data_IF_931236609135
#
_entry.id   IF_931236609135
#
_cell.length_a   1.000
_cell.length_b   1.000
_cell.length_c   1.000
_cell.angle_alpha   90.00
_cell.angle_beta   90.00
_cell.angle_gamma   90.00
#
_symmetry.space_group_name_H-M   'P 1'
#
loop_
_entity.id
_entity.type
_entity.pdbx_description
1 polymer ?
#
# COMPACT_ATOMS: atom_id res chain seq x y z
N UNK A 1 3.26 18.09 1.12
CA UNK A 1 2.93 16.48 1.33
C UNK A 1 4.15 15.93 1.08
N UNK A 2 5.15 15.96 2.31
CA UNK A 2 6.02 15.39 1.68
C UNK A 2 6.36 13.87 2.06
N UNK A 3 7.19 13.09 0.84
CA UNK A 3 7.06 11.54 0.92
C UNK A 3 8.05 11.56 1.98
N UNK A 4 7.20 10.49 2.95
CA UNK A 4 7.81 9.83 4.03
C UNK A 4 8.49 8.44 4.32
N UNK A 5 8.17 7.60 2.80
CA UNK A 5 8.75 6.49 2.58
C UNK A 5 7.57 5.93 1.79
N UNK A 6 8.65 4.45 1.30
CA UNK A 6 7.40 3.55 0.97
C UNK A 6 7.34 2.28 1.31
N UNK A 7 5.98 1.53 1.62
CA UNK A 7 5.03 0.57 2.18
C UNK A 7 4.84 -0.69 0.90
N UNK A 8 4.95 -1.77 1.69
CA UNK A 8 4.40 -3.12 0.61
C UNK A 8 3.64 -3.80 1.42
N UNK A 9 2.88 -4.33 0.80
CA UNK A 9 1.34 -5.30 0.65
C UNK A 9 2.09 -6.56 -0.09
N UNK A 10 1.77 -7.90 0.45
CA UNK A 10 1.82 -9.05 -0.11
C UNK A 10 1.48 -10.29 0.76
N UNK A 11 0.67 -10.78 -0.30
CA UNK A 11 -0.47 -12.37 0.43
C UNK A 11 -1.03 -12.80 -1.12
N UNK A 12 -1.59 -13.56 -1.04
CA UNK A 12 -2.54 -14.83 -1.52
C UNK A 12 -3.73 -14.24 -1.45
N UNK A 13 -4.32 -14.07 -3.29
CA UNK A 13 -5.85 -13.97 -3.74
C UNK A 13 -6.76 -12.70 -3.06
N UNK A 14 -5.88 -11.64 -2.94
CA UNK A 14 -6.61 -10.29 -2.77
C UNK A 14 -7.07 -9.78 -3.54
N UNK A 15 -8.30 -9.09 -3.36
CA UNK A 15 -9.12 -8.09 -4.40
C UNK A 15 -8.14 -6.75 -3.99
N UNK A 16 -8.48 -6.32 -5.50
CA UNK A 16 -7.93 -4.41 -5.18
C UNK A 16 -8.19 -3.94 -4.34
N UNK A 17 -9.20 -4.03 -3.82
CA UNK A 17 -9.82 -2.99 -2.46
C UNK A 17 -9.54 -3.72 -1.21
N UNK A 18 -8.84 -4.75 -1.15
CA UNK A 18 -8.30 -5.73 0.17
C UNK A 18 -6.78 -5.05 0.34
N UNK A 19 -6.05 -5.14 -1.05
CA UNK A 19 -4.77 -4.41 -1.37
C UNK A 19 -4.42 -2.89 -0.45
N UNK A 20 -5.67 -2.46 -1.27
CA UNK A 20 -5.82 -0.87 -0.96
C UNK A 20 -5.81 -0.44 0.46
N UNK A 21 -7.04 -1.22 0.90
CA UNK A 21 -7.44 -1.07 2.32
C UNK A 21 -5.80 -1.31 3.21
N UNK A 22 -5.41 -2.77 2.92
CA UNK A 22 -4.20 -3.05 4.01
C UNK A 22 -2.89 -2.04 3.52
N UNK A 23 -2.61 -1.38 2.31
CA UNK A 23 -1.45 -0.16 2.14
C UNK A 23 -2.17 0.88 2.77
N UNK A 24 -3.52 1.47 3.03
CA UNK A 24 -4.04 2.66 3.40
C UNK A 24 -3.80 2.22 5.06
N UNK A 25 -4.45 1.06 5.86
CA UNK A 25 -3.67 0.87 7.25
C UNK A 25 -2.54 0.88 7.58
N UNK A 26 -1.76 0.28 6.85
CA UNK A 26 -0.23 -0.12 7.19
C UNK A 26 0.56 1.96 6.98
N UNK A 27 0.13 2.86 6.09
CA UNK A 27 0.09 4.25 5.88
C UNK A 27 -0.17 4.71 7.10
N UNK A 28 -1.35 4.68 7.16
CA UNK A 28 -1.86 5.20 8.88
C UNK A 28 -1.29 5.16 10.29
N UNK A 29 -0.89 3.59 10.26
CA UNK A 29 -0.01 2.65 11.47
C UNK A 29 1.28 3.45 11.05
N UNK A 30 2.21 3.86 10.39
CA UNK A 30 3.08 4.80 10.18
C UNK A 30 3.07 6.24 9.88
N UNK A 31 1.94 6.71 10.77
CA UNK A 31 1.43 7.90 10.85
C UNK A 31 1.86 8.98 9.52
N UNK A 32 1.56 8.40 8.41
CA UNK A 32 1.26 8.80 6.80
C UNK A 32 -0.61 9.51 7.09
N UNK A 33 -0.23 11.08 6.30
CA UNK A 33 -1.38 11.14 6.20
C UNK A 33 -1.78 10.77 5.05
N UNK A 34 -1.39 10.36 4.03
CA UNK A 34 -1.90 9.80 2.86
C UNK A 34 -0.81 8.95 2.27
N UNK A 35 -1.00 7.66 1.48
CA UNK A 35 -0.47 7.36 0.89
C UNK A 35 -0.75 7.15 -0.34
N UNK A 36 -0.16 6.88 -1.85
CA UNK A 36 -0.52 6.38 -3.32
C UNK A 36 0.38 5.20 -3.95
N UNK A 37 -0.68 4.44 -4.32
CA UNK A 37 -0.39 3.36 -5.14
C UNK A 37 0.74 3.63 -5.96
N UNK A 38 2.30 3.45 -6.08
CA UNK A 38 3.00 3.36 -7.19
C UNK A 38 3.09 1.68 -8.19
N UNK A 39 3.10 0.43 -7.22
CA UNK A 39 2.65 -0.29 -7.98
C UNK A 39 1.94 -1.38 -7.40
N UNK A 40 1.08 -2.13 -8.62
CA UNK A 40 0.21 -3.62 -8.03
C UNK A 40 0.31 -4.07 -8.79
N UNK A 41 0.89 -5.22 -8.41
CA UNK A 41 1.22 -6.76 -9.27
C UNK A 41 0.38 -7.85 -8.51
N UNK A 42 -0.47 -8.57 -9.63
CA UNK A 42 -1.91 -9.20 -9.26
C UNK A 42 -1.25 -10.49 -9.69
N UNK A 43 -0.71 -11.51 -9.67
CA UNK A 43 -0.81 -13.04 -10.64
C UNK A 43 -0.50 -13.86 -9.36
N UNK A 44 -1.15 -14.88 -9.35
CA UNK A 44 -1.99 -15.75 -7.85
C UNK A 44 -1.41 -15.25 -6.61
N UNK A 45 -0.14 -15.04 -6.67
CA UNK A 45 -0.09 -13.88 -5.37
C UNK A 45 -0.16 -12.31 -5.83
N UNK A 46 -0.26 -11.20 -4.62
CA UNK A 46 -0.40 -9.95 -4.82
C UNK A 46 0.99 -9.40 -4.70
N UNK A 47 1.42 -8.77 -5.05
CA UNK A 47 2.59 -7.33 -4.02
C UNK A 47 2.01 -6.11 -4.80
N UNK A 48 1.82 -5.19 -3.35
CA UNK A 48 1.91 -3.81 -3.74
C UNK A 48 2.23 -2.84 -2.83
N UNK A 49 2.69 -2.06 -3.49
CA UNK A 49 4.16 -0.62 -3.07
C UNK A 49 2.93 0.48 -3.06
N UNK A 50 2.98 1.11 -2.07
CA UNK A 50 2.64 2.59 -1.85
C UNK A 50 3.63 3.87 -1.44
N UNK A 51 3.96 4.91 -1.68
CA UNK A 51 4.33 5.96 -1.17
C UNK A 51 3.38 6.41 -0.47
N UNK A 52 3.98 6.76 0.82
CA UNK A 52 3.13 7.69 2.47
C UNK A 52 3.33 8.85 2.21
N UNK A 53 2.79 9.79 2.47
CA UNK A 53 3.02 11.13 2.40
C UNK A 53 2.89 11.62 3.92
N UNK A 54 3.39 12.59 4.39
CA UNK A 54 2.68 13.23 5.76
C UNK A 54 2.27 14.56 5.48
#
# INVERSE_FOLDING_TARGET
MQSVGIISVSGVAGAQTDIREELSQKADEQGAKSCRVIEAYNNDNYHATAERYK
#
